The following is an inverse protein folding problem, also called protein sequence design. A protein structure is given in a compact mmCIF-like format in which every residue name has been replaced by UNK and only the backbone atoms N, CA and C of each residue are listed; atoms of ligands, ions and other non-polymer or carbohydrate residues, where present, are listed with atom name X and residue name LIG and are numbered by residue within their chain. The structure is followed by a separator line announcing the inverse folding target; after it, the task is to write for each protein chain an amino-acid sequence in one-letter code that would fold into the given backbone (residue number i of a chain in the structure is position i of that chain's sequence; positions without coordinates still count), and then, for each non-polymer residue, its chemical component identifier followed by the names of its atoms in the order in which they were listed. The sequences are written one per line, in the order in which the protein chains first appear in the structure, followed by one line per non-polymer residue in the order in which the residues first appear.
data_IF_312278615148
#
_entry.id   IF_312278615148
#
_cell.length_a   1.000
_cell.length_b   1.000
_cell.length_c   1.000
_cell.angle_alpha   90.00
_cell.angle_beta   90.00
_cell.angle_gamma   90.00
#
_symmetry.space_group_name_H-M   'P 1'
#
loop_
_entity.id
_entity.type
_entity.pdbx_description
1 polymer ?
#
# COMPACT_ATOMS: atom_id res chain seq x y z
N UNK A 1 28.19 -36.87 12.23
CA UNK A 1 29.23 -36.66 13.68
C UNK A 1 28.64 -36.10 14.56
N UNK A 2 28.48 -37.29 15.77
CA UNK A 2 26.94 -38.03 16.20
C UNK A 2 26.69 -36.86 17.71
N UNK A 3 25.60 -37.40 18.14
CA UNK A 3 24.62 -37.26 19.59
C UNK A 3 25.23 -37.63 20.46
N UNK A 4 25.37 -36.51 21.33
CA UNK A 4 25.59 -37.25 22.90
C UNK A 4 24.33 -38.02 23.42
N UNK A 5 23.84 -38.87 23.93
CA UNK A 5 23.30 -39.59 24.34
C UNK A 5 23.90 -39.34 25.93
N UNK A 6 22.79 -38.60 26.59
CA UNK A 6 22.92 -39.29 27.93
C UNK A 6 21.49 -39.27 28.89
N UNK A 7 21.37 -40.38 29.35
CA UNK A 7 20.76 -41.65 30.03
C UNK A 7 20.12 -41.11 31.24
N UNK A 8 18.59 -41.67 30.88
CA UNK A 8 17.67 -41.26 31.90
C UNK A 8 17.93 -42.34 32.80
N UNK A 9 17.91 -42.38 33.99
CA UNK A 9 17.45 -42.96 35.23
C UNK A 9 15.62 -43.76 35.04
N UNK A 10 16.31 -45.02 34.97
CA UNK A 10 15.19 -45.85 34.73
C UNK A 10 13.92 -45.97 36.12
N UNK A 11 12.59 -46.06 35.63
CA UNK A 11 11.49 -45.99 37.18
C UNK A 11 11.61 -47.52 37.64
N UNK A 12 11.40 -47.29 39.11
CA UNK A 12 11.57 -48.32 39.78
C UNK A 12 10.33 -49.22 39.68
N UNK A 13 10.47 -50.49 39.54
CA UNK A 13 9.41 -51.82 39.42
C UNK A 13 8.51 -51.68 40.91
N UNK A 14 7.13 -52.04 40.80
CA UNK A 14 6.54 -51.69 41.80
C UNK A 14 6.28 -53.23 42.35
N UNK A 15 7.58 -53.37 43.43
CA UNK A 15 6.72 -54.48 44.30
C UNK A 15 5.91 -54.93 45.10
N UNK A 16 5.02 -56.59 43.87
CA UNK A 16 3.61 -56.48 44.41
C UNK A 16 4.32 -57.92 45.82
N UNK A 17 2.74 -57.64 46.90
CA UNK A 17 2.71 -58.76 47.56
C UNK A 17 3.09 -59.15 48.53
N UNK A 18 2.67 -58.79 49.56
CA UNK A 18 2.75 -59.91 51.05
C UNK A 18 1.32 -60.11 51.34
N UNK A 19 0.41 -60.74 51.01
CA UNK A 19 -1.29 -61.43 51.67
C UNK A 19 -0.52 -61.87 52.80
N UNK A 20 -0.77 -62.02 54.11
CA UNK A 20 -0.75 -63.41 54.97
C UNK A 20 -2.05 -62.59 55.86
N UNK A 21 -3.14 -63.32 56.19
CA UNK A 21 -3.71 -64.57 56.31
C UNK A 21 -4.18 -64.29 57.61
N UNK A 22 -5.50 -64.62 57.98
CA UNK A 22 -6.06 -64.62 58.89
C UNK A 22 -6.09 -66.02 60.04
N UNK A 23 -6.94 -65.99 60.88
CA UNK A 23 -6.70 -67.17 61.95
C UNK A 23 -5.70 -67.86 62.18
N UNK A 24 -5.70 -68.40 63.71
CA UNK A 24 -5.73 -69.09 64.59
C UNK A 24 -6.09 -68.82 65.76
N UNK A 25 -6.89 -69.28 66.02
CA UNK A 25 -7.88 -69.48 67.37
C UNK A 25 -6.82 -70.55 68.34
N UNK A 26 -6.53 -70.34 69.14
CA UNK A 26 -6.48 -71.24 70.32
C UNK A 26 -6.57 -71.33 71.73
N UNK A 27 -7.81 -71.64 72.19
CA UNK A 27 -7.70 -71.97 73.58
C UNK A 27 -6.35 -72.53 73.92
N UNK A 28 -6.03 -71.26 74.73
CA UNK A 28 -4.85 -71.92 76.13
C UNK A 28 -5.90 -72.22 76.86
N UNK A 29 -6.73 -73.54 77.26
CA UNK A 29 -7.32 -73.98 78.51
C UNK A 29 -5.90 -74.58 79.35
N UNK A 30 -6.14 -74.34 80.26
CA UNK A 30 -4.97 -75.06 81.35
C UNK A 30 -5.07 -74.43 82.83
N UNK A 31 -5.94 -74.87 84.00
CA UNK A 31 -6.45 -75.73 84.55
C UNK A 31 -5.89 -75.18 86.14
N UNK A 32 -7.38 -74.92 86.44
CA UNK A 32 -7.29 -75.00 88.48
C UNK A 32 -6.26 -75.84 89.06
N UNK A 33 -6.04 -75.03 90.36
CA UNK A 33 -5.22 -76.01 91.05
C UNK A 33 -6.40 -76.32 91.95
N UNK A 34 -7.36 -77.44 91.83
CA UNK A 34 -7.91 -78.37 92.63
C UNK A 34 -7.70 -78.27 94.12
N UNK A 35 -8.14 -78.21 95.29
CA UNK A 35 -7.04 -78.00 96.89
C UNK A 35 -6.62 -79.22 96.90
N UNK A 36 -6.02 -79.73 97.32
CA UNK A 36 -5.15 -80.96 97.67
C UNK A 36 -6.22 -81.44 99.34
N UNK A 37 -7.13 -82.49 99.21
CA UNK A 37 -7.25 -83.07 100.28
C UNK A 37 -6.60 -84.12 100.89
N UNK A 38 -5.96 -83.14 101.94
CA UNK A 38 -5.16 -84.40 102.79
C UNK A 38 -6.45 -85.08 103.65
N UNK A 39 -5.77 -87.07 102.95
CA UNK A 39 -6.34 -87.79 103.69
C UNK A 39 -6.54 -87.86 105.45
N UNK A 40 -7.07 -87.91 105.79
CA UNK A 40 -7.95 -88.23 106.89
C UNK A 40 -7.19 -89.72 107.20
N UNK A 41 -6.37 -89.41 107.71
CA UNK A 41 -5.34 -90.60 108.50
C UNK A 41 -5.88 -91.45 109.57
N UNK A 42 -6.74 -92.83 110.05
CA UNK A 42 -7.47 -93.36 110.54
C UNK A 42 -5.42 -94.26 111.07
N UNK A 43 -6.15 -93.82 112.58
CA UNK A 43 -5.37 -95.14 113.09
C UNK A 43 -5.66 -95.52 114.65
N UNK A 44 -5.78 -96.16 114.82
CA UNK A 44 -6.68 -97.08 115.84
C UNK A 44 -7.06 -97.17 117.38
N UNK A 45 -8.33 -97.61 117.24
CA UNK A 45 -8.85 -98.00 118.84
C UNK A 45 -7.77 -98.45 119.65
N UNK A 46 -7.50 -98.13 121.07
CA UNK A 46 -7.32 -99.38 122.19
C UNK A 46 -8.86 -99.52 122.53
N UNK A 47 -8.77 -100.71 123.43
CA UNK A 47 -9.71 -101.33 124.16
C UNK A 47 -10.78 -100.27 124.83
N UNK A 48 -12.19 -100.53 124.88
CA UNK A 48 -13.03 -100.36 125.72
C UNK A 48 -12.65 -100.60 127.65
N UNK A 49 -11.97 -99.62 128.01
CA UNK A 49 -11.94 -99.86 128.93
C UNK A 49 -12.58 -98.95 129.78
N UNK A 50 -13.38 -99.19 130.74
CA UNK A 50 -14.89 -99.04 131.37
C UNK A 50 -14.28 -97.93 132.33
N UNK A 51 -14.22 -96.67 132.52
CA UNK A 51 -13.97 -95.40 133.34
C UNK A 51 -14.20 -94.26 132.16
N UNK A 52 -14.97 -93.51 132.21
CA UNK A 52 -15.29 -91.84 131.59
C UNK A 52 -15.62 -91.62 130.23
N UNK A 53 -17.44 -91.77 130.75
CA UNK A 53 -18.28 -91.20 129.54
C UNK A 53 -18.02 -89.48 129.45
N UNK A 54 -16.95 -88.88 130.35
CA UNK A 54 -16.74 -87.67 130.65
C UNK A 54 -15.56 -87.04 130.01
N UNK A 55 -14.74 -88.37 129.22
CA UNK A 55 -13.71 -87.87 128.20
C UNK A 55 -14.09 -87.65 126.76
N UNK A 56 -15.28 -88.66 126.60
CA UNK A 56 -15.86 -88.92 125.39
C UNK A 56 -16.90 -87.58 125.51
N UNK A 57 -17.34 -87.01 126.25
CA UNK A 57 -18.37 -85.30 126.04
C UNK A 57 -17.06 -84.55 126.01
N UNK A 58 -15.85 -84.26 126.49
CA UNK A 58 -15.08 -83.45 126.36
C UNK A 58 -14.46 -83.05 125.06
N UNK A 59 -13.92 -84.43 124.63
CA UNK A 59 -13.88 -84.75 123.17
C UNK A 59 -14.83 -84.11 121.67
N UNK A 60 -16.05 -84.74 122.31
CA UNK A 60 -17.32 -84.15 121.23
C UNK A 60 -17.58 -82.38 121.39
N UNK A 61 -17.62 -82.09 122.74
CA UNK A 61 -17.14 -80.76 123.21
C UNK A 61 -16.31 -80.10 122.40
N UNK A 62 -15.11 -80.21 122.42
CA UNK A 62 -13.95 -79.61 121.91
C UNK A 62 -13.88 -79.75 119.97
N UNK A 63 -14.53 -81.02 119.43
CA UNK A 63 -15.26 -80.66 118.20
C UNK A 63 -15.78 -80.21 117.89
N UNK A 64 -17.12 -80.30 118.61
CA UNK A 64 -18.36 -78.97 118.29
C UNK A 64 -17.54 -77.59 118.26
N UNK A 65 -16.94 -77.18 119.58
CA UNK A 65 -16.68 -75.85 119.19
C UNK A 65 -15.16 -75.62 118.17
N UNK A 66 -14.59 -76.62 117.35
CA UNK A 66 -13.84 -76.63 116.43
C UNK A 66 -14.47 -76.48 115.44
N UNK A 67 -15.33 -77.34 114.95
CA UNK A 67 -16.44 -76.78 114.25
C UNK A 67 -16.91 -75.47 114.36
N UNK A 68 -17.55 -74.98 115.32
CA UNK A 68 -18.05 -73.63 115.51
C UNK A 68 -17.18 -72.15 115.03
N UNK A 69 -16.05 -73.17 115.23
CA UNK A 69 -14.67 -71.82 115.07
C UNK A 69 -14.75 -71.83 114.04
N UNK A 70 -14.71 -73.36 112.49
CA UNK A 70 -14.69 -73.26 111.43
C UNK A 70 -15.81 -72.59 111.00
N UNK A 71 -16.88 -72.86 111.49
CA UNK A 71 -18.07 -71.91 110.48
C UNK A 71 -18.23 -70.21 110.55
N UNK A 72 -17.69 -70.04 112.03
CA UNK A 72 -17.36 -68.26 112.25
C UNK A 72 -16.04 -67.81 111.54
N UNK A 73 -15.16 -68.75 111.03
CA UNK A 73 -13.82 -68.67 109.79
C UNK A 73 -14.63 -68.53 108.58
N UNK A 74 -15.92 -69.30 108.06
CA UNK A 74 -16.11 -69.45 107.12
C UNK A 74 -17.18 -68.42 106.11
N UNK A 75 -17.68 -67.90 107.69
CA UNK A 75 -18.75 -67.22 107.45
C UNK A 75 -18.57 -65.60 107.68
N UNK A 76 -17.22 -65.61 108.10
CA UNK A 76 -16.19 -64.04 107.96
C UNK A 76 -15.48 -63.83 106.74
N UNK A 77 -14.92 -65.44 105.79
CA UNK A 77 -14.47 -65.39 104.81
C UNK A 77 -15.41 -65.24 103.61
N UNK A 78 -16.69 -65.51 104.02
CA UNK A 78 -17.96 -65.29 102.89
C UNK A 78 -18.27 -64.16 102.37
N UNK A 79 -18.47 -63.12 104.07
CA UNK A 79 -18.63 -61.78 104.20
C UNK A 79 -17.51 -61.05 103.13
N UNK A 80 -16.29 -61.66 103.59
CA UNK A 80 -15.07 -60.63 102.67
C UNK A 80 -15.13 -60.78 101.22
N UNK A 81 -15.51 -62.31 100.89
CA UNK A 81 -16.01 -62.48 99.61
C UNK A 81 -16.67 -61.28 98.52
N UNK A 82 -17.95 -61.28 99.68
CA UNK A 82 -19.32 -60.88 98.85
C UNK A 82 -18.83 -59.17 99.11
N UNK A 83 -18.44 -58.96 100.01
CA UNK A 83 -17.65 -57.54 99.64
C UNK A 83 -16.38 -56.89 98.53
N UNK A 84 -15.84 -58.06 98.20
CA UNK A 84 -14.85 -58.11 96.86
C UNK A 84 -15.58 -57.97 95.80
N UNK A 85 -16.48 -59.15 96.04
CA UNK A 85 -17.01 -59.14 94.32
C UNK A 85 -17.93 -58.14 94.05
N UNK A 86 -18.55 -57.01 95.33
CA UNK A 86 -19.46 -55.77 95.06
C UNK A 86 -18.49 -55.34 94.60
N UNK A 87 -17.02 -54.68 94.98
CA UNK A 87 -16.14 -53.91 94.93
C UNK A 87 -15.73 -54.43 93.15
N UNK A 88 -15.34 -55.26 93.05
CA UNK A 88 -14.91 -55.65 91.55
C UNK A 88 -16.09 -55.54 90.77
N UNK A 89 -17.32 -55.80 90.53
CA UNK A 89 -18.69 -55.51 89.78
C UNK A 89 -18.37 -53.72 89.95
N UNK A 90 -18.22 -53.05 90.79
CA UNK A 90 -18.46 -51.78 90.69
C UNK A 90 -17.20 -50.68 89.87
N UNK A 91 -16.04 -51.69 90.27
CA UNK A 91 -14.89 -51.20 89.40
C UNK A 91 -14.60 -51.77 87.57
N UNK A 92 -15.73 -52.38 87.71
CA UNK A 92 -15.98 -53.11 86.18
C UNK A 92 -16.91 -52.65 85.68
N UNK A 93 -17.60 -51.97 86.52
CA UNK A 93 -19.07 -50.72 85.54
C UNK A 93 -18.25 -49.73 85.36
N UNK A 94 -17.13 -49.32 85.81
CA UNK A 94 -16.86 -47.81 85.97
C UNK A 94 -16.07 -47.88 85.22
N UNK A 95 -14.79 -48.64 84.70
CA UNK A 95 -13.76 -49.31 83.83
C UNK A 95 -14.66 -49.15 82.92
N UNK A 96 -16.19 -49.89 82.29
CA UNK A 96 -16.87 -49.92 80.95
C UNK A 96 -17.13 -48.63 81.21
N UNK A 97 -18.05 -47.99 81.72
CA UNK A 97 -18.10 -46.16 81.77
C UNK A 97 -16.88 -45.88 80.92
N UNK A 98 -16.28 -45.67 81.84
CA UNK A 98 -14.57 -45.09 80.88
C UNK A 98 -13.97 -45.01 80.03
N UNK A 99 -14.46 -46.47 79.34
CA UNK A 99 -14.19 -47.17 78.59
C UNK A 99 -14.76 -47.01 76.85
N UNK A 100 -16.53 -46.40 77.28
CA UNK A 100 -17.50 -46.11 76.63
C UNK A 100 -17.56 -44.90 75.89
N UNK A 101 -16.90 -44.03 77.03
CA UNK A 101 -16.62 -42.30 77.33
C UNK A 101 -15.26 -42.49 76.19
N UNK A 102 -14.77 -43.31 76.51
CA UNK A 102 -13.47 -42.65 75.53
C UNK A 102 -13.15 -43.72 74.28
N UNK A 103 -14.01 -44.39 73.91
CA UNK A 103 -14.14 -44.94 72.68
C UNK A 103 -15.34 -43.61 71.96
N UNK A 104 -16.52 -42.95 72.42
CA UNK A 104 -16.97 -42.46 72.11
C UNK A 104 -16.37 -41.14 71.71
N UNK A 105 -15.32 -40.25 72.79
CA UNK A 105 -14.44 -39.44 71.84
C UNK A 105 -13.45 -39.65 71.28
N UNK A 106 -13.42 -40.86 70.99
CA UNK A 106 -12.12 -41.62 70.19
C UNK A 106 -12.72 -40.86 68.80
N UNK A 107 -14.01 -41.17 68.50
CA UNK A 107 -15.22 -41.57 67.34
C UNK A 107 -15.47 -40.32 66.88
N UNK A 108 -15.29 -39.45 68.09
CA UNK A 108 -16.01 -37.63 67.93
C UNK A 108 -14.78 -37.09 67.28
N UNK A 109 -13.29 -37.85 67.76
CA UNK A 109 -12.34 -36.54 67.28
C UNK A 109 -11.85 -37.07 65.91
N UNK A 110 -12.21 -38.45 65.38
CA UNK A 110 -11.89 -39.49 64.15
C UNK A 110 -13.32 -38.22 62.95
N UNK A 111 -14.07 -38.06 63.26
CA UNK A 111 -14.93 -37.25 62.45
C UNK A 111 -14.75 -36.53 62.25
N UNK A 112 -14.21 -35.56 63.35
CA UNK A 112 -14.08 -34.26 63.24
C UNK A 112 -12.67 -33.96 62.33
N UNK A 113 -11.50 -35.09 62.88
CA UNK A 113 -10.30 -34.88 61.66
C UNK A 113 -10.91 -35.58 60.27
N UNK A 114 -11.72 -36.17 59.86
CA UNK A 114 -11.94 -36.66 58.44
C UNK A 114 -12.87 -35.64 58.19
N UNK A 115 -13.90 -34.51 58.63
CA UNK A 115 -14.30 -33.61 58.38
C UNK A 115 -13.83 -32.43 57.72
N UNK A 116 -12.33 -32.02 58.72
CA UNK A 116 -11.25 -31.11 58.43
C UNK A 116 -10.42 -31.54 56.87
N UNK A 117 -10.17 -33.10 57.05
CA UNK A 117 -9.58 -33.03 55.86
C UNK A 117 -10.21 -33.17 54.41
N UNK A 118 -11.49 -33.59 54.51
CA UNK A 118 -12.65 -33.80 53.13
C UNK A 118 -12.43 -31.75 52.95
N UNK A 119 -12.61 -31.59 53.73
CA UNK A 119 -13.02 -29.62 53.75
C UNK A 119 -11.37 -29.25 52.82
N UNK A 120 -9.95 -29.75 53.66
CA UNK A 120 -8.89 -29.06 52.89
C UNK A 120 -8.69 -29.54 52.08
N UNK A 121 -9.28 -30.99 51.19
CA UNK A 121 -9.02 -31.68 50.02
C UNK A 121 -9.61 -30.69 49.10
N UNK A 122 -10.86 -30.59 49.43
CA UNK A 122 -11.76 -29.30 48.70
C UNK A 122 -11.41 -28.24 48.28
N UNK A 123 -10.58 -27.50 49.17
CA UNK A 123 -10.18 -26.14 49.26
C UNK A 123 -8.31 -26.45 48.48
N UNK A 124 -7.84 -27.68 48.76
CA UNK A 124 -6.89 -28.06 47.90
C UNK A 124 -7.00 -27.79 46.13
N UNK A 125 -8.34 -28.69 45.98
CA UNK A 125 -8.74 -28.69 44.64
C UNK A 125 -9.01 -27.23 43.71
N UNK A 126 -9.68 -26.31 44.96
CA UNK A 126 -10.20 -25.04 44.03
C UNK A 126 -8.82 -24.39 44.01
N UNK A 127 -7.62 -24.54 44.84
CA UNK A 127 -6.76 -23.55 44.82
C UNK A 127 -6.08 -24.40 43.48
N UNK A 128 -5.51 -25.29 43.24
CA UNK A 128 -5.01 -26.41 41.72
C UNK A 128 -5.37 -25.47 40.56
N UNK A 129 -6.79 -25.34 40.43
CA UNK A 129 -7.78 -25.01 39.28
C UNK A 129 -7.46 -23.67 39.37
N UNK A 130 -7.47 -22.85 40.35
CA UNK A 130 -7.26 -21.46 39.98
C UNK A 130 -5.64 -21.23 39.91
N UNK A 131 -4.83 -22.03 39.72
CA UNK A 131 -3.34 -22.14 39.72
C UNK A 131 -3.34 -21.98 38.40
N UNK A 132 -3.65 -23.03 37.60
CA UNK A 132 -4.22 -23.32 36.44
C UNK A 132 -4.54 -22.53 35.68
N UNK A 133 -5.77 -22.03 36.00
CA UNK A 133 -6.01 -20.71 35.33
C UNK A 133 -5.40 -18.96 35.35
N UNK A 134 -4.87 -19.23 36.40
CA UNK A 134 -4.05 -18.13 36.64
C UNK A 134 -2.70 -18.02 35.24
N UNK A 135 -2.02 -18.99 35.45
CA UNK A 135 -1.00 -19.32 34.42
C UNK A 135 -1.34 -19.48 32.94
N UNK A 136 -2.61 -19.95 32.33
CA UNK A 136 -3.02 -19.75 31.31
C UNK A 136 -3.48 -18.34 30.93
N UNK A 137 -3.95 -17.89 32.20
CA UNK A 137 -3.99 -16.35 31.73
C UNK A 137 -3.06 -15.12 31.25
N UNK A 138 -1.68 -16.03 32.24
CA UNK A 138 -0.53 -14.83 32.31
C UNK A 138 0.12 -15.29 30.82
N UNK A 139 0.29 -17.15 30.43
CA UNK A 139 0.60 -17.31 28.95
C UNK A 139 -0.40 -16.81 28.15
N UNK A 140 -1.24 -16.61 28.10
CA UNK A 140 -2.35 -15.81 26.67
C UNK A 140 -2.02 -14.03 26.95
N UNK A 141 -1.33 -13.65 28.11
CA UNK A 141 -0.92 -12.64 27.87
C UNK A 141 0.36 -11.86 27.49
N UNK A 142 1.30 -13.25 27.61
CA UNK A 142 2.74 -13.05 26.77
C UNK A 142 2.89 -13.09 25.81
N UNK A 143 1.78 -13.82 24.61
CA UNK A 143 1.91 -14.59 23.93
C UNK A 143 1.31 -13.06 22.92
N UNK A 144 0.28 -12.61 23.46
CA UNK A 144 -0.82 -11.48 22.86
C UNK A 144 0.44 -9.97 22.70
N UNK A 145 1.10 -10.10 23.99
CA UNK A 145 2.41 -9.09 24.14
C UNK A 145 3.35 -9.28 22.91
N UNK A 146 3.75 -10.65 22.93
CA UNK A 146 5.00 -10.61 21.67
C UNK A 146 4.33 -10.46 20.41
N UNK A 147 3.04 -11.32 20.06
CA UNK A 147 2.43 -10.80 18.74
C UNK A 147 1.81 -9.21 18.58
N UNK A 148 1.49 -8.33 19.59
CA UNK A 148 1.48 -6.97 19.12
C UNK A 148 2.99 -6.62 19.44
N UNK A 149 4.03 -6.80 20.08
CA UNK A 149 5.61 -6.27 19.56
C UNK A 149 5.97 -6.61 17.88
N UNK A 150 6.03 -7.64 17.24
CA UNK A 150 5.85 -8.32 16.38
C UNK A 150 4.66 -7.30 15.07
N UNK A 151 3.88 -7.23 15.41
CA UNK A 151 2.77 -6.25 14.68
C UNK A 151 3.39 -4.77 14.21
N UNK A 152 3.84 -4.43 15.63
CA UNK A 152 4.28 -2.85 15.79
C UNK A 152 5.66 -3.17 14.91
N UNK A 153 6.70 -3.93 14.88
CA UNK A 153 8.25 -3.76 14.70
C UNK A 153 7.44 -4.13 13.01
N UNK A 154 6.25 -5.02 12.39
CA UNK A 154 5.80 -5.14 10.64
C UNK A 154 5.38 -3.78 10.30
N UNK A 155 4.69 -2.82 11.19
CA UNK A 155 4.11 -1.63 10.82
C UNK A 155 4.90 -0.89 10.75
N UNK A 156 6.46 -0.85 11.74
CA UNK A 156 6.97 0.56 11.52
C UNK A 156 8.20 0.23 10.23
N UNK A 157 8.42 -0.99 10.00
CA UNK A 157 8.83 -1.56 8.43
C UNK A 157 8.17 -0.77 7.66
N UNK A 158 7.03 -1.51 7.75
CA UNK A 158 6.33 -0.89 6.10
C UNK A 158 6.18 0.65 6.31
N UNK A 159 6.31 1.20 7.30
CA UNK A 159 6.26 2.90 7.56
C UNK A 159 7.39 3.34 6.66
N UNK A 160 8.03 3.19 7.41
CA UNK A 160 9.80 3.26 6.52
C UNK A 160 9.71 2.96 5.63
N UNK A 161 9.51 1.56 4.76
CA UNK A 161 9.47 1.40 3.12
C UNK A 161 8.50 3.02 2.38
N UNK A 162 7.57 3.07 2.91
CA UNK A 162 6.56 3.77 2.12
C UNK A 162 7.12 5.32 2.05
N UNK A 163 7.45 5.46 3.54
CA UNK A 163 8.46 6.80 3.57
C UNK A 163 10.04 7.53 2.70
N UNK A 164 10.66 5.79 2.17
CA UNK A 164 11.55 6.14 1.21
C UNK A 164 10.79 6.03 -0.10
N UNK A 165 9.46 5.39 0.51
CA UNK A 165 9.44 5.02 -1.38
C UNK A 165 8.56 6.59 -1.74
N UNK A 166 7.85 7.28 -0.95
CA UNK A 166 7.55 8.72 -0.91
C UNK A 166 8.79 10.06 -1.43
N UNK A 167 9.74 9.48 -0.62
CA UNK A 167 11.22 10.25 -1.15
C UNK A 167 11.82 10.08 -2.97
N UNK A 168 11.71 8.78 -3.09
CA UNK A 168 11.98 8.83 -4.60
C UNK A 168 10.43 9.10 -5.69
N UNK A 169 9.57 9.61 -4.79
CA UNK A 169 8.38 10.16 -5.93
C UNK A 169 8.44 11.55 -5.52
N UNK A 170 8.74 12.27 -4.30
CA UNK A 170 8.81 13.55 -4.76
C UNK A 170 10.38 13.63 -5.14
N UNK A 171 11.66 13.03 -5.73
CA UNK A 171 12.73 13.48 -6.35
C UNK A 171 11.80 13.21 -8.04
N UNK A 172 10.73 12.33 -8.22
CA UNK A 172 10.46 12.11 -9.65
C UNK A 172 10.06 12.99 -10.02
N UNK A 173 8.67 13.58 -9.64
CA UNK A 173 8.09 14.82 -9.24
C UNK A 173 8.48 16.19 -9.43
N UNK A 174 10.05 16.49 -8.79
CA UNK A 174 10.90 17.35 -9.28
C UNK A 174 11.36 17.73 -10.99
N UNK A 175 11.53 16.28 -11.04
CA UNK A 175 12.78 15.86 -12.21
C UNK A 175 11.63 15.93 -13.40
N UNK A 176 9.83 15.80 -13.15
CA UNK A 176 9.04 16.12 -14.41
C UNK A 176 8.65 17.43 -14.26
N UNK A 177 8.86 18.32 -13.04
CA UNK A 177 8.18 19.39 -12.93
C UNK A 177 9.61 20.36 -13.90
N UNK A 178 10.95 19.74 -14.04
CA UNK A 178 11.92 20.93 -14.41
C UNK A 178 11.80 20.35 -15.95
N UNK A 179 11.23 19.22 -16.06
CA UNK A 179 11.38 18.51 -17.74
C UNK A 179 9.91 19.53 -18.46
N UNK A 180 9.44 19.93 -17.96
CA UNK A 180 8.12 20.48 -18.22
C UNK A 180 8.30 22.02 -18.29
N UNK A 181 9.27 22.64 -17.18
CA UNK A 181 9.47 23.97 -17.51
C UNK A 181 10.61 24.24 -18.84
N UNK A 182 11.66 23.03 -19.06
CA UNK A 182 12.00 23.22 -19.82
C UNK A 182 11.84 22.94 -21.35
N UNK A 183 10.64 21.44 -21.92
CA UNK A 183 9.49 22.13 -22.34
C UNK A 183 8.95 23.59 -22.79
N UNK A 184 8.65 24.11 -22.07
CA UNK A 184 7.53 25.13 -22.07
C UNK A 184 8.30 26.26 -22.44
N UNK A 185 9.70 26.37 -22.07
CA UNK A 185 10.60 27.18 -23.38
C UNK A 185 11.09 26.77 -23.91
N UNK A 186 11.52 25.32 -24.53
CA UNK A 186 11.74 24.82 -26.35
C UNK A 186 10.36 25.47 -27.06
N UNK A 187 9.27 25.24 -26.49
CA UNK A 187 8.22 26.02 -27.07
C UNK A 187 8.30 27.00 -27.78
N UNK A 188 8.46 28.32 -26.72
CA UNK A 188 8.54 29.71 -27.13
C UNK A 188 9.44 30.27 -27.61
N UNK A 189 11.00 29.67 -27.72
CA UNK A 189 11.90 29.60 -28.54
C UNK A 189 11.61 29.12 -29.78
N UNK A 190 10.39 28.18 -30.28
CA UNK A 190 10.31 27.60 -31.49
C UNK A 190 9.27 28.20 -32.51
N UNK A 191 8.13 29.09 -31.05
CA UNK A 191 7.36 30.35 -31.94
C UNK A 191 7.89 31.30 -32.73
N UNK A 192 9.10 31.88 -31.35
CA UNK A 192 10.16 32.97 -31.75
C UNK A 192 10.86 32.58 -33.01
N UNK A 193 11.40 31.56 -33.58
CA UNK A 193 12.24 31.32 -34.45
C UNK A 193 10.70 31.14 -35.84
N UNK A 194 9.86 30.90 -35.88
CA UNK A 194 8.92 30.79 -36.86
C UNK A 194 8.45 32.13 -37.16
N UNK A 195 8.34 33.03 -36.09
CA UNK A 195 7.76 34.49 -36.35
C UNK A 195 9.54 34.93 -36.82
N UNK A 196 10.07 34.87 -36.56
CA UNK A 196 11.53 35.26 -37.48
C UNK A 196 12.05 35.18 -38.82
N UNK A 197 11.51 33.82 -38.95
CA UNK A 197 11.47 33.22 -40.39
C UNK A 197 10.55 33.54 -41.30
N UNK A 198 8.83 34.03 -40.57
CA UNK A 198 8.33 34.61 -41.06
C UNK A 198 8.31 36.13 -41.68
N UNK A 199 9.19 37.08 -40.93
CA UNK A 199 9.63 38.40 -40.60
C UNK A 199 10.86 38.45 -42.06
N UNK A 200 11.87 37.40 -41.90
CA UNK A 200 12.84 37.61 -42.77
C UNK A 200 11.97 37.00 -44.12
N UNK A 201 11.31 36.13 -44.51
CA UNK A 201 10.34 35.92 -45.89
C UNK A 201 10.08 37.53 -46.18
N UNK A 202 9.41 38.21 -45.30
CA UNK A 202 8.38 38.93 -46.21
C UNK A 202 9.38 40.12 -45.97
N UNK A 203 10.41 40.42 -45.03
CA UNK A 203 11.33 41.51 -45.78
C UNK A 203 12.17 41.42 -47.48
N UNK A 204 12.70 40.07 -47.33
CA UNK A 204 13.20 39.31 -48.64
C UNK A 204 12.25 39.77 -49.67
N UNK A 205 11.01 39.61 -49.84
CA UNK A 205 9.56 39.63 -50.53
C UNK A 205 10.03 40.98 -51.41
N UNK A 206 9.73 42.14 -50.17
CA UNK A 206 9.16 43.65 -50.21
C UNK A 206 10.60 43.90 -50.92
N UNK A 207 11.70 43.68 -50.84
CA UNK A 207 13.20 44.14 -50.90
C UNK A 207 13.35 43.92 -52.52
N UNK A 208 12.65 42.39 -52.59
CA UNK A 208 12.84 41.84 -54.08
C UNK A 208 12.03 42.81 -54.98
N UNK A 209 10.79 42.72 -54.69
CA UNK A 209 9.87 43.72 -55.36
C UNK A 209 10.09 45.03 -55.57
N UNK A 210 10.71 45.53 -54.45
CA UNK A 210 11.28 47.05 -55.01
C UNK A 210 12.37 47.02 -55.88
N UNK A 211 13.14 46.21 -55.69
CA UNK A 211 14.29 46.45 -57.12
C UNK A 211 13.97 46.13 -58.27
N UNK A 212 12.73 45.09 -58.45
CA UNK A 212 12.62 44.65 -59.60
C UNK A 212 11.51 45.97 -60.24
N UNK A 213 10.42 46.82 -59.36
CA UNK A 213 10.26 47.77 -59.56
C UNK A 213 11.02 49.00 -60.15
N UNK A 214 12.03 48.84 -59.34
CA UNK A 214 12.93 49.77 -59.37
C UNK A 214 13.90 49.59 -61.27
N UNK A 215 14.23 48.16 -61.86
CA UNK A 215 14.40 47.85 -63.04
C UNK A 215 12.97 48.02 -63.98
N UNK A 216 12.40 48.07 -63.81
CA UNK A 216 11.36 48.22 -64.66
C UNK A 216 11.00 49.52 -64.84
N UNK A 217 11.20 50.79 -64.35
CA UNK A 217 11.45 51.75 -64.27
C UNK A 217 12.31 52.75 -64.90
N UNK A 218 13.24 52.37 -64.70
CA UNK A 218 14.56 52.73 -65.48
C UNK A 218 14.61 52.08 -67.14
N UNK A 219 14.29 50.85 -66.76
CA UNK A 219 13.84 50.69 -68.54
C UNK A 219 13.01 51.06 -69.15
N UNK A 220 11.77 51.65 -68.71
CA UNK A 220 10.75 52.28 -69.55
C UNK A 220 11.33 54.06 -69.71
N UNK A 221 12.05 54.47 -68.58
CA UNK A 221 12.61 56.30 -68.68
C UNK A 221 13.59 55.92 -69.64
N UNK A 222 14.70 54.43 -69.79
CA UNK A 222 15.33 54.33 -70.85
C UNK A 222 14.46 54.91 -72.48
N UNK A 223 13.67 53.68 -72.33
CA UNK A 223 12.76 53.64 -73.82
C UNK A 223 12.39 55.12 -74.13
N UNK A 224 11.92 55.62 -73.29
CA UNK A 224 11.42 56.89 -73.07
C UNK A 224 12.19 57.61 -73.81
N UNK A 225 13.68 58.23 -73.31
CA UNK A 225 14.90 58.97 -73.73
C UNK A 225 15.07 58.39 -74.41
N UNK A 226 14.80 57.25 -75.72
CA UNK A 226 15.69 56.48 -76.66
C UNK A 226 14.36 56.95 -77.56
N UNK A 227 13.14 56.75 -77.51
CA UNK A 227 11.99 57.34 -78.48
C UNK A 227 11.99 58.94 -78.37
N UNK A 228 12.36 59.70 -77.57
CA UNK A 228 12.64 61.13 -77.49
C UNK A 228 13.40 61.85 -78.36
N UNK A 229 14.57 60.98 -78.68
CA UNK A 229 15.98 61.47 -79.55
C UNK A 229 15.69 61.04 -80.70
N UNK A 230 15.01 59.86 -81.00
CA UNK A 230 14.38 59.32 -82.11
C UNK A 230 13.30 60.53 -82.64
N UNK A 231 12.35 61.01 -82.64
CA UNK A 231 12.07 62.06 -82.57
C UNK A 231 12.27 63.35 -82.85
N UNK A 232 13.24 63.52 -81.67
CA UNK A 232 14.22 65.01 -81.91
C UNK A 232 14.97 65.34 -83.37
N UNK A 233 15.47 64.31 -83.50
CA UNK A 233 15.99 63.64 -84.80
C UNK A 233 15.82 63.32 -86.24
N UNK A 234 15.13 62.84 -86.16
CA UNK A 234 13.33 63.01 -87.02
C UNK A 234 13.10 64.56 -87.18
N UNK A 235 12.91 65.20 -86.55
CA UNK A 235 12.54 66.37 -87.00
C UNK A 235 13.51 67.53 -86.92
N UNK A 236 14.86 67.25 -86.07
CA UNK A 236 16.09 68.20 -86.79
C UNK A 236 16.06 67.73 -88.33
N UNK A 237 16.24 66.31 -88.95
CA UNK A 237 16.23 66.26 -90.14
C UNK A 237 15.37 66.60 -90.85
N UNK A 238 14.18 67.02 -90.75
CA UNK A 238 13.04 67.51 -91.60
C UNK A 238 13.17 68.82 -91.69
N UNK A 239 13.40 69.79 -90.42
CA UNK A 239 14.11 70.68 -90.53
C UNK A 239 15.40 71.27 -92.10
N UNK A 240 16.47 69.89 -92.03
CA UNK A 240 17.46 70.01 -92.95
C UNK A 240 17.80 69.80 -94.35
N UNK A 241 16.08 69.14 -94.80
CA UNK A 241 15.70 68.81 -95.88
C UNK A 241 15.72 70.29 -96.87
N UNK A 242 17.21 70.47 -97.12
CA UNK A 242 17.48 70.96 -98.14
C UNK A 242 18.83 70.20 -98.75
N UNK A 243 18.71 69.27 -99.61
CA UNK A 243 19.62 68.61 -100.41
C UNK A 243 20.45 67.46 -99.39
N UNK A 244 19.68 66.38 -99.55
CA UNK A 244 20.89 64.59 -99.83
C UNK A 244 19.80 63.41 -99.19
N UNK A 245 19.81 62.83 -100.36
CA UNK A 245 20.00 61.19 -100.61
C UNK A 245 20.29 60.53 -99.49
N UNK A 246 21.94 60.72 -99.42
CA UNK A 246 22.72 60.14 -98.81
C UNK A 246 23.12 60.31 -97.07
N UNK A 247 22.58 61.23 -96.83
CA UNK A 247 22.39 60.91 -95.02
C UNK A 247 20.91 60.01 -94.44
N UNK A 248 20.05 60.06 -95.38
CA UNK A 248 18.76 58.99 -94.35
C UNK A 248 19.71 57.10 -94.65
N UNK A 249 20.61 57.24 -95.24
CA UNK A 249 20.28 55.62 -95.57
C UNK A 249 22.05 55.25 -94.35
N UNK A 250 22.58 56.03 -93.60
CA UNK A 250 23.49 56.25 -92.97
C UNK A 250 22.80 55.71 -91.58
N UNK A 251 21.56 56.50 -90.85
CA UNK A 251 21.06 57.13 -89.98
C UNK A 251 20.07 55.93 -89.95
N UNK A 252 19.09 55.11 -91.03
CA UNK A 252 18.33 54.05 -90.76
C UNK A 252 19.17 52.68 -90.21
N UNK A 253 20.64 52.85 -91.07
CA UNK A 253 21.16 51.57 -90.31
C UNK A 253 21.98 51.98 -89.16
N UNK A 254 22.31 53.23 -88.67
CA UNK A 254 22.33 53.17 -86.93
C UNK A 254 21.49 53.26 -86.21
N UNK A 255 19.80 53.27 -86.67
CA UNK A 255 18.81 52.80 -85.82
C UNK A 255 18.72 51.61 -85.68
N UNK A 256 18.62 50.82 -87.21
CA UNK A 256 18.74 49.31 -87.06
C UNK A 256 19.34 48.42 -86.15
N UNK A 257 20.99 48.89 -85.83
CA UNK A 257 21.67 48.84 -85.09
C UNK A 257 21.53 48.48 -83.83
N UNK A 258 20.83 49.64 -83.27
CA UNK A 258 19.98 50.18 -82.37
C UNK A 258 18.89 48.73 -81.71
N UNK A 259 17.95 48.50 -82.43
CA UNK A 259 17.45 47.85 -82.36
C UNK A 259 17.54 46.53 -82.24
N UNK A 260 18.94 46.37 -82.85
CA UNK A 260 19.49 44.84 -82.95
C UNK A 260 20.12 44.57 -81.81
N UNK A 261 21.09 45.79 -81.48
CA UNK A 261 21.56 45.80 -80.07
C UNK A 261 20.46 45.60 -78.96
N UNK A 262 18.94 45.61 -79.00
CA UNK A 262 18.24 45.88 -78.01
C UNK A 262 17.60 44.40 -77.93
N UNK A 263 17.80 43.69 -79.16
CA UNK A 263 17.12 42.27 -79.52
C UNK A 263 18.18 41.41 -79.00
N UNK A 264 19.86 41.48 -78.82
CA UNK A 264 20.46 41.32 -78.50
C UNK A 264 20.39 41.17 -76.95
N UNK A 265 19.96 42.08 -76.16
CA UNK A 265 20.07 42.45 -74.77
C UNK A 265 18.58 41.33 -74.16
N UNK A 266 17.61 41.49 -74.69
CA UNK A 266 16.30 40.67 -74.61
C UNK A 266 16.98 39.29 -74.59
N UNK A 267 17.48 38.86 -75.98
CA UNK A 267 17.78 37.12 -76.09
C UNK A 267 18.95 36.96 -74.40
N UNK A 268 19.81 37.81 -74.15
CA UNK A 268 20.47 37.76 -72.86
C UNK A 268 20.16 38.01 -71.81
N UNK A 269 18.48 38.50 -71.49
CA UNK A 269 17.93 38.37 -70.30
C UNK A 269 16.76 37.33 -70.32
N UNK A 270 16.52 36.80 -71.72
CA UNK A 270 15.92 35.10 -71.41
C UNK A 270 16.96 34.07 -71.36
N UNK A 271 18.11 34.43 -71.74
CA UNK A 271 19.12 33.58 -71.55
C UNK A 271 19.05 33.10 -69.63
N UNK A 272 19.65 34.84 -68.97
CA UNK A 272 19.40 34.55 -67.76
C UNK A 272 18.28 33.95 -66.84
N UNK A 273 17.16 34.21 -67.81
CA UNK A 273 15.74 33.77 -66.79
C UNK A 273 15.77 32.37 -66.63
N UNK A 274 16.02 31.72 -68.01
CA UNK A 274 16.38 29.80 -67.67
C UNK A 274 17.16 29.81 -66.86
N UNK A 275 18.51 30.27 -66.89
CA UNK A 275 19.39 29.79 -65.74
C UNK A 275 18.58 29.87 -64.25
N UNK A 276 17.84 30.97 -63.84
CA UNK A 276 16.93 30.90 -62.63
C UNK A 276 15.50 30.31 -62.93
N UNK A 277 15.39 29.37 -63.68
CA UNK A 277 14.41 28.22 -63.83
C UNK A 277 14.68 27.33 -63.07
N UNK A 278 16.32 27.20 -64.02
CA UNK A 278 16.79 25.48 -63.76
C UNK A 278 17.31 25.49 -61.92
N UNK A 279 17.65 26.85 -61.53
CA UNK A 279 18.09 27.05 -59.98
C UNK A 279 17.01 26.81 -59.29
N UNK A 280 15.91 27.15 -59.51
CA UNK A 280 14.65 26.86 -58.66
C UNK A 280 14.48 25.74 -58.49
N UNK A 281 14.57 24.97 -59.92
CA UNK A 281 14.14 23.75 -59.37
C UNK A 281 15.02 22.58 -59.18
N UNK A 282 16.52 23.29 -58.78
CA UNK A 282 17.41 22.56 -57.77
C UNK A 282 16.92 22.82 -56.54
N UNK A 283 16.68 23.94 -55.92
CA UNK A 283 16.58 24.27 -54.66
C UNK A 283 15.19 23.68 -54.26
N UNK A 284 14.45 23.87 -55.08
CA UNK A 284 12.94 22.54 -54.77
C UNK A 284 13.29 21.33 -54.68
N UNK A 285 14.19 20.35 -55.22
CA UNK A 285 14.45 19.13 -55.35
C UNK A 285 15.80 18.97 -54.43
N UNK A 286 16.02 19.78 -53.54
CA UNK A 286 17.07 19.20 -52.92
C UNK A 286 16.68 18.50 -51.98
N UNK A 287 17.30 17.65 -51.14
CA UNK A 287 16.75 16.29 -50.41
C UNK A 287 16.85 16.70 -48.99
N UNK A 288 17.65 18.19 -48.73
CA UNK A 288 17.51 18.46 -47.71
C UNK A 288 17.38 19.75 -47.87
N UNK A 289 16.04 20.15 -47.81
CA UNK A 289 14.99 21.42 -47.90
C UNK A 289 15.66 22.23 -46.63
N UNK A 290 16.32 23.95 -47.02
CA UNK A 290 16.52 24.12 -45.90
C UNK A 290 15.24 25.75 -45.71
N UNK A 291 15.13 26.05 -44.92
CA UNK A 291 14.72 27.75 -45.50
C UNK A 291 15.56 27.98 -46.51
N UNK A 292 16.45 28.23 -46.29
CA UNK A 292 17.18 29.33 -47.24
C UNK A 292 17.40 29.03 -48.62
N UNK A 293 17.07 27.18 -49.04
CA UNK A 293 16.79 27.01 -50.24
C UNK A 293 15.72 27.37 -51.14
N UNK A 294 14.54 26.94 -50.33
CA UNK A 294 12.97 27.39 -50.61
C UNK A 294 12.50 28.74 -50.57
N UNK A 295 13.75 30.23 -49.80
CA UNK A 295 13.09 31.22 -49.69
C UNK A 295 14.14 32.06 -51.39
N UNK A 296 15.09 30.83 -51.35
CA UNK A 296 15.62 31.37 -52.76
C UNK A 296 14.97 30.83 -53.92
N UNK A 297 14.36 29.96 -54.21
CA UNK A 297 13.60 29.57 -54.87
C UNK A 297 12.07 30.38 -55.11
N UNK A 298 11.90 30.29 -54.12
CA UNK A 298 10.67 31.99 -54.04
C UNK A 298 10.92 33.00 -54.58
N UNK A 299 12.36 33.57 -54.35
CA UNK A 299 12.91 34.45 -55.27
C UNK A 299 12.95 34.28 -56.73
N UNK A 300 13.33 33.49 -57.09
CA UNK A 300 13.44 32.99 -58.58
C UNK A 300 12.49 33.23 -59.16
N UNK A 301 11.08 32.70 -58.53
CA UNK A 301 9.69 32.82 -58.94
C UNK A 301 9.60 34.01 -59.22
N UNK A 302 9.62 34.50 -58.03
CA UNK A 302 9.09 35.98 -58.34
C UNK A 302 9.58 36.96 -59.29
N UNK A 303 10.97 36.83 -59.30
CA UNK A 303 11.93 37.68 -60.35
C UNK A 303 11.51 37.03 -61.87
N UNK A 304 11.47 35.96 -62.03
CA UNK A 304 11.18 35.32 -63.42
C UNK A 304 9.42 35.86 -64.07
N UNK A 305 8.61 35.46 -63.06
CA UNK A 305 7.27 36.12 -63.02
C UNK A 305 7.41 37.70 -63.41
N UNK A 306 7.87 38.10 -62.67
CA UNK A 306 7.80 39.69 -63.05
C UNK A 306 8.73 40.37 -64.59
N UNK A 307 9.88 39.49 -64.52
CA UNK A 307 10.47 39.90 -65.73
C UNK A 307 9.96 39.41 -67.13
N UNK A 308 9.01 38.17 -66.71
CA UNK A 308 8.22 38.03 -68.13
C UNK A 308 7.09 38.64 -68.24
N UNK A 309 6.78 39.70 -67.49
CA UNK A 309 5.89 40.51 -67.43
C UNK A 309 5.93 41.56 -67.85
N UNK A 310 7.04 41.96 -67.94
CA UNK A 310 8.21 43.59 -68.15
C UNK A 310 8.17 42.80 -69.88
N UNK A 311 8.87 41.77 -70.37
CA UNK A 311 9.22 41.53 -71.58
C UNK A 311 7.52 41.47 -72.45
N UNK A 312 6.49 41.15 -72.10
CA UNK A 312 5.14 41.18 -72.27
C UNK A 312 4.51 42.69 -72.72
N UNK A 313 4.93 43.27 -71.43
CA UNK A 313 4.46 45.01 -71.45
C UNK A 313 4.78 45.49 -72.23
N UNK A 314 6.74 44.83 -72.56
CA UNK A 314 7.32 45.91 -73.80
C UNK A 314 6.48 45.59 -74.84
N UNK A 315 6.33 43.76 -75.35
CA UNK A 315 5.72 44.05 -76.97
C UNK A 315 4.05 44.09 -76.66
N UNK A 316 3.29 45.15 -75.83
CA UNK A 316 2.02 45.59 -76.13
C UNK A 316 2.27 47.42 -76.31
N UNK A 317 3.22 48.03 -76.96
CA UNK A 317 3.38 49.21 -77.08
C UNK A 317 3.25 49.24 -78.78
N UNK A 318 3.07 47.95 -79.49
CA UNK A 318 3.44 48.16 -80.75
C UNK A 318 1.70 48.25 -81.79
N UNK A 319 0.79 48.03 -80.56
CA UNK A 319 -1.05 47.92 -80.85
C UNK A 319 -1.72 48.39 -79.68
N UNK A 320 -2.91 48.77 -80.28
CA UNK A 320 -3.84 49.09 -79.60
C UNK A 320 -3.98 50.63 -78.28
N UNK A 321 -4.21 51.39 -79.08
CA UNK A 321 -4.99 52.69 -78.53
C UNK A 321 -5.94 51.82 -77.60
N UNK A 322 -6.55 52.29 -76.58
CA UNK A 322 -8.04 52.16 -76.17
C UNK A 322 -8.04 50.77 -75.40
N UNK A 323 -8.73 51.17 -74.39
CA UNK A 323 -9.60 50.33 -72.98
C UNK A 323 -8.87 49.24 -72.46
N UNK A 324 -9.68 49.24 -71.17
CA UNK A 324 -9.69 48.53 -69.96
C UNK A 324 -8.15 47.80 -69.20
N UNK A 325 -7.70 48.67 -68.09
CA UNK A 325 -7.23 48.15 -67.12
C UNK A 325 -8.46 47.32 -66.09
N UNK A 326 -8.54 45.71 -66.60
CA UNK A 326 -8.81 44.76 -65.72
C UNK A 326 -7.89 44.98 -64.83
N UNK A 327 -8.64 45.22 -63.41
CA UNK A 327 -7.78 44.43 -62.01
C UNK A 327 -8.53 43.05 -61.80
N UNK A 328 -8.40 42.37 -61.64
CA UNK A 328 -8.72 41.03 -60.91
C UNK A 328 -8.87 40.96 -59.71
N UNK A 329 -10.33 41.34 -59.36
CA UNK A 329 -10.95 41.18 -57.79
C UNK A 329 -11.83 40.46 -58.48
N UNK A 330 -11.30 38.85 -57.50
CA UNK A 330 -12.37 37.68 -57.53
C UNK A 330 -13.12 38.37 -56.32
N UNK A 331 -14.41 38.51 -56.54
CA UNK A 331 -15.83 38.95 -55.64
C UNK A 331 -16.88 38.75 -56.14
N UNK A 332 -16.94 37.17 -56.04
CA UNK A 332 -18.82 36.80 -56.20
C UNK A 332 -19.89 38.04 -56.81
N UNK A 333 -20.47 37.43 -58.07
CA UNK A 333 -20.66 38.20 -58.60
C UNK A 333 -22.20 38.39 -57.71
N UNK A 334 -23.04 39.16 -56.73
CA UNK A 334 -24.16 39.06 -56.49
C UNK A 334 -25.17 39.46 -57.09
N UNK A 335 -25.73 39.24 -57.16
CA UNK A 335 -26.70 38.93 -58.69
C UNK A 335 -27.69 40.48 -58.18
N UNK A 336 -28.57 41.13 -59.44
CA UNK A 336 -29.37 42.01 -59.59
C UNK A 336 -30.62 41.74 -58.65
N UNK A 337 -30.98 40.48 -58.25
CA UNK A 337 -31.87 40.64 -57.47
C UNK A 337 -31.87 40.44 -56.00
N UNK A 338 -30.27 40.05 -55.60
CA UNK A 338 -29.63 40.62 -54.02
C UNK A 338 -29.60 42.12 -53.96
N UNK A 339 -29.20 42.60 -55.09
CA UNK A 339 -28.73 43.87 -54.73
C UNK A 339 -30.37 44.97 -54.60
N UNK A 340 -31.36 44.24 -55.29
CA UNK A 340 -32.68 45.03 -54.97
C UNK A 340 -33.19 44.98 -53.89
N UNK A 341 -33.11 43.12 -52.86
CA UNK A 341 -33.25 43.17 -51.92
C UNK A 341 -32.57 44.30 -50.60
N UNK A 342 -31.58 43.82 -50.95
CA UNK A 342 -30.41 44.82 -49.72
C UNK A 342 -30.82 46.18 -49.89
N UNK A 343 -31.23 46.73 -50.82
CA UNK A 343 -31.16 48.08 -51.25
C UNK A 343 -33.15 48.62 -50.27
N UNK A 344 -33.57 47.55 -50.72
CA UNK A 344 -35.33 47.67 -49.84
C UNK A 344 -35.07 47.75 -48.63
N UNK A 345 -33.83 46.71 -47.67
CA UNK A 345 -33.42 46.29 -46.51
C UNK A 345 -33.24 48.09 -45.48
N UNK A 346 -32.08 48.10 -46.45
CA UNK A 346 -31.35 49.67 -46.01
C UNK A 346 -32.34 51.12 -46.16
N UNK A 347 -33.59 50.84 -47.07
CA UNK A 347 -34.35 52.15 -47.33
C UNK A 347 -35.55 51.97 -46.11
N UNK A 348 -35.79 50.57 -45.63
CA UNK A 348 -36.72 50.36 -44.19
C UNK A 348 -35.86 50.50 -42.98
N UNK A 349 -34.50 50.31 -42.87
CA UNK A 349 -33.79 50.35 -41.65
C UNK A 349 -33.62 52.27 -41.38
N UNK A 350 -33.41 53.11 -42.91
CA UNK A 350 -33.12 54.37 -42.77
C UNK A 350 -34.40 55.01 -42.26
N UNK A 351 -35.87 54.06 -42.47
CA UNK A 351 -37.18 55.26 -42.25
C UNK A 351 -37.43 54.28 -40.78
N UNK A 352 -37.13 53.56 -40.34
CA UNK A 352 -37.01 53.04 -38.73
C UNK A 352 -36.09 53.88 -37.82
N UNK A 353 -34.75 54.17 -38.31
CA UNK A 353 -34.00 55.27 -37.92
C UNK A 353 -34.56 56.53 -37.60
N UNK A 354 -34.87 57.07 -38.60
CA UNK A 354 -35.63 58.73 -39.21
C UNK A 354 -37.14 58.50 -37.95
N UNK A 355 -37.62 57.51 -37.67
CA UNK A 355 -39.13 57.77 -36.87
C UNK A 355 -38.87 57.37 -35.51
N UNK A 356 -37.33 56.98 -34.69
CA UNK A 356 -36.82 57.11 -33.73
C UNK A 356 -36.24 58.22 -33.20
N UNK A 357 -35.65 58.94 -34.15
CA UNK A 357 -35.11 60.40 -34.29
C UNK A 357 -36.09 61.64 -33.73
N UNK A 358 -37.21 61.35 -34.52
CA UNK A 358 -37.91 62.18 -33.92
C UNK A 358 -39.73 62.64 -32.99
N UNK A 359 -39.03 60.92 -31.98
CA UNK A 359 -39.78 61.29 -30.54
C UNK A 359 -38.98 61.22 -29.67
N UNK A 360 -37.63 62.42 -29.78
CA UNK A 360 -37.03 62.60 -28.74
C UNK A 360 -36.90 64.00 -28.43
#
# INVERSE_FOLDING_TARGET
MPFLELTAPAPATPESASTVSSEDNKMVARTAPAPASAETTNTPSPEVDVNNTDQAFDKMITHLNAMRAKVQALELQNTQLKAQVESEKSSKEQLSKKFDETNNNSRAAELEAATKIQSLELKSSDLEAQVEYEMSVKEHYSDNLKEANKNWHSAQLEATAKDAELGRVRERLQLVEAQAAEQEQLHTVREQNIELQARFRLQFMLTTHQHVQTLKHMMHDWKMQVQQKIDEEYQNNKLKANDADGALDAEYERLKALIEGYEYIIVNINKGNEKFVAQIKHLREAENITLISDLTATRFEAFLNERVKAEFDSQKTDDVADDSIEIPTEKKEVTKAERKAAKKAAQKAAKKAKKATAKK
#
